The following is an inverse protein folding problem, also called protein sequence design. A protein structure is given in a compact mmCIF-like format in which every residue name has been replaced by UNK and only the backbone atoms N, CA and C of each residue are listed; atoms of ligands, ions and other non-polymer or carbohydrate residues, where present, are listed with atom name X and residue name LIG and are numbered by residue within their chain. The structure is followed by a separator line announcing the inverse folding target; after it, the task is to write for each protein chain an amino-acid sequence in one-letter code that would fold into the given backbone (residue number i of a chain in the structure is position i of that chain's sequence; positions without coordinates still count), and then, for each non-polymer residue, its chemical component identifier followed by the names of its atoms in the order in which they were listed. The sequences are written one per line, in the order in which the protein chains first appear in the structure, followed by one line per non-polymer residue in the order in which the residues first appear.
data_IF_089149622521
#
_entry.id   IF_089149622521
#
_cell.length_a   1.000
_cell.length_b   1.000
_cell.length_c   1.000
_cell.angle_alpha   90.00
_cell.angle_beta   90.00
_cell.angle_gamma   90.00
#
_symmetry.space_group_name_H-M   'P 1'
#
loop_
_entity.id
_entity.type
_entity.pdbx_description
1 polymer ?
#
# COMPACT_ATOMS: atom_id res chain seq x y z
N UNK A 1 -6.29 -2.97 -3.24
CA UNK A 1 -4.96 -2.55 -3.18
C UNK A 1 -5.00 -2.77 -5.08
N UNK A 2 -3.92 -2.51 -5.27
CA UNK A 2 -2.91 -1.98 -6.80
C UNK A 2 -1.98 -2.13 -6.62
N UNK A 3 -1.37 -3.67 -7.74
CA UNK A 3 0.32 -3.75 -8.29
C UNK A 3 0.24 -3.87 -9.35
N UNK A 4 1.19 -3.52 -10.43
CA UNK A 4 1.94 -4.62 -11.37
C UNK A 4 1.82 -6.33 -11.39
N UNK A 5 1.33 -6.79 -12.43
CA UNK A 5 1.31 -8.69 -12.42
C UNK A 5 3.30 -8.92 -12.14
N UNK A 6 4.00 -8.23 -12.91
CA UNK A 6 5.41 -9.12 -12.66
C UNK A 6 5.86 -8.72 -10.98
N UNK A 7 5.27 -7.68 -10.46
CA UNK A 7 5.91 -7.52 -8.73
C UNK A 7 4.96 -8.57 -8.32
N UNK A 8 3.59 -9.20 -8.43
CA UNK A 8 3.22 -9.98 -7.69
C UNK A 8 3.72 -11.35 -7.48
N UNK A 9 4.60 -11.68 -8.90
CA UNK A 9 4.91 -13.10 -9.26
C UNK A 9 6.74 -12.72 -8.67
N UNK A 10 7.09 -11.57 -9.19
CA UNK A 10 8.13 -11.39 -7.95
C UNK A 10 8.30 -11.30 -6.41
N UNK A 11 7.22 -11.02 -6.16
CA UNK A 11 6.89 -11.51 -4.20
C UNK A 11 6.73 -12.89 -4.07
N UNK A 12 5.97 -13.70 -4.66
CA UNK A 12 5.63 -15.30 -5.02
C UNK A 12 6.80 -15.70 -4.78
N UNK A 13 8.12 -15.60 -5.48
CA UNK A 13 9.38 -15.86 -5.53
C UNK A 13 10.05 -16.04 -4.35
N UNK A 14 10.09 -14.36 -4.19
CA UNK A 14 11.62 -14.53 -3.61
C UNK A 14 11.00 -13.59 -2.00
N UNK A 15 9.56 -13.11 -1.76
CA UNK A 15 9.03 -12.75 -0.93
C UNK A 15 9.48 -11.02 -0.52
N UNK A 16 10.00 -10.76 -1.55
CA UNK A 16 9.91 -9.04 -1.99
C UNK A 16 9.77 -8.22 -2.92
N UNK A 17 8.90 -7.50 -2.97
CA UNK A 17 8.53 -6.28 -3.97
C UNK A 17 10.19 -6.00 -5.07
N UNK A 18 9.94 -6.44 -6.75
CA UNK A 18 11.04 -5.70 -6.65
C UNK A 18 11.44 -4.08 -7.15
N UNK A 19 12.05 -3.86 -7.23
CA UNK A 19 12.88 -2.44 -7.34
C UNK A 19 12.28 -1.61 -8.58
N UNK A 20 11.15 -0.94 -8.12
CA UNK A 20 10.21 0.27 -8.85
C UNK A 20 8.73 -0.59 -8.97
N UNK A 21 8.72 -1.42 -7.99
CA UNK A 21 7.58 -1.85 -8.45
C UNK A 21 6.56 -0.65 -7.55
N UNK A 22 5.10 -0.40 -7.80
CA UNK A 22 4.68 0.64 -7.05
C UNK A 22 3.04 -0.18 -7.09
N UNK A 23 2.88 0.48 -5.44
CA UNK A 23 1.42 0.10 -4.73
C UNK A 23 0.84 1.31 -4.11
N UNK A 24 -0.51 1.07 -4.91
CA UNK A 24 -1.40 1.93 -4.95
C UNK A 24 -2.76 1.35 -4.23
N UNK A 25 -3.07 2.16 -2.79
CA UNK A 25 -4.19 1.53 -1.84
C UNK A 25 -5.10 2.61 -1.80
N UNK A 26 -6.46 2.02 -2.42
CA UNK A 26 -7.88 3.43 -2.38
C UNK A 26 -8.50 3.28 -1.67
N UNK A 27 -8.48 3.93 -0.68
CA UNK A 27 -9.61 4.08 0.72
C UNK A 27 -10.74 4.64 0.30
N UNK A 28 -11.64 3.99 0.21
CA UNK A 28 -13.41 4.54 0.56
C UNK A 28 -13.47 3.97 1.55
N UNK A 29 -15.02 5.60 1.53
CA UNK A 29 -15.94 4.98 2.80
C UNK A 29 -16.62 3.83 2.13
N UNK A 30 -16.83 3.01 3.20
CA UNK A 30 -18.13 1.53 3.44
C UNK A 30 -19.08 1.96 4.31
N UNK A 31 -19.95 0.89 4.15
CA UNK A 31 -21.24 0.91 4.70
C UNK A 31 -21.41 -0.79 4.92
N UNK A 32 -22.10 -1.18 6.11
CA UNK A 32 -22.19 -2.53 6.22
C UNK A 32 -23.64 -3.03 6.05
N UNK A 33 -23.93 -3.75 5.31
CA UNK A 33 -25.49 -4.61 4.90
C UNK A 33 -25.87 -6.22 5.44
N UNK A 34 -26.68 -6.53 5.61
CA UNK A 34 -26.84 -7.71 5.94
C UNK A 34 -27.35 -8.11 3.92
N UNK A 35 -26.71 -9.21 3.02
CA UNK A 35 -26.45 -10.10 2.22
C UNK A 35 -27.01 -11.60 2.38
N UNK A 36 -26.78 -12.09 1.26
CA UNK A 36 -26.64 -13.62 0.73
C UNK A 36 -25.76 -14.17 1.56
N UNK A 37 -24.61 -13.61 1.40
CA UNK A 37 -23.10 -13.58 1.73
C UNK A 37 -23.44 -13.73 3.33
N UNK A 38 -23.71 -12.97 4.26
CA UNK A 38 -24.03 -12.73 5.26
C UNK A 38 -24.39 -11.67 5.86
N UNK A 39 -24.56 -11.66 7.46
CA UNK A 39 -24.69 -10.27 8.44
C UNK A 39 -23.34 -9.63 8.13
N UNK A 40 -23.46 -7.92 8.27
CA UNK A 40 -22.81 -6.86 8.61
C UNK A 40 -21.13 -6.78 7.67
N UNK A 41 -21.80 -7.33 6.38
CA UNK A 41 -21.06 -7.47 5.17
C UNK A 41 -20.50 -5.90 4.79
N UNK A 42 -19.49 -5.35 4.95
CA UNK A 42 -18.97 -4.31 4.17
C UNK A 42 -18.98 -4.42 2.97
N UNK A 43 -19.42 -2.90 2.60
CA UNK A 43 -19.27 -2.65 0.90
C UNK A 43 -18.76 -1.05 0.52
N UNK A 44 -18.04 -1.03 -0.60
CA UNK A 44 -17.65 0.49 -0.76
C UNK A 44 -18.63 1.49 -1.11
N UNK A 45 -18.49 2.34 -0.85
CA UNK A 45 -19.15 3.30 -1.27
C UNK A 45 -19.05 4.13 -2.00
N UNK A 46 -19.48 5.14 -2.75
CA UNK A 46 -18.82 6.21 -4.22
C UNK A 46 -17.65 7.37 -3.29
N UNK A 47 -17.90 7.06 -1.94
CA UNK A 47 -17.12 8.09 -0.96
C UNK A 47 -15.43 7.88 -0.96
N UNK A 48 -14.32 8.08 -1.96
CA UNK A 48 -13.08 8.37 -1.98
C UNK A 48 -12.67 9.36 -0.85
N UNK A 49 -11.65 8.62 -0.38
CA UNK A 49 -11.66 9.02 0.78
C UNK A 49 -9.63 9.33 0.87
N UNK A 50 -8.67 8.69 0.03
CA UNK A 50 -7.69 9.38 -0.18
C UNK A 50 -6.88 7.93 -0.95
N UNK A 51 -6.02 8.13 -1.60
CA UNK A 51 -5.22 7.46 -1.88
C UNK A 51 -3.65 7.30 -1.40
N UNK A 52 -2.94 5.80 -0.91
CA UNK A 52 -1.88 5.44 -0.62
C UNK A 52 -1.09 5.06 -1.40
N UNK A 53 0.51 5.74 -1.32
CA UNK A 53 1.33 5.15 -2.85
C UNK A 53 2.34 4.57 -1.97
N UNK A 54 3.34 3.27 -2.19
CA UNK A 54 4.46 2.87 -1.82
C UNK A 54 5.01 2.66 -3.40
N UNK A 55 5.95 2.79 -3.23
CA UNK A 55 7.23 2.77 -4.48
C UNK A 55 8.44 2.46 -4.24
N UNK A 56 8.73 0.95 -4.42
CA UNK A 56 10.19 0.17 -4.07
C UNK A 56 10.90 0.87 -4.35
N UNK A 57 12.17 1.41 -3.63
CA UNK A 57 13.57 2.08 -3.94
C UNK A 57 14.68 0.81 -3.18
N UNK A 58 14.91 -0.16 -3.76
CA UNK A 58 15.84 -0.95 -3.39
C UNK A 58 17.46 -0.28 -3.38
N UNK A 59 17.75 0.18 -4.01
CA UNK A 59 18.60 1.44 -4.67
C UNK A 59 19.37 2.50 -3.67
N UNK A 60 18.09 2.82 -2.99
CA UNK A 60 18.20 4.24 -1.95
C UNK A 60 18.58 5.43 -2.67
N UNK A 61 18.09 5.26 -3.80
CA UNK A 61 18.54 6.48 -4.87
C UNK A 61 18.12 7.91 -4.64
N UNK A 62 17.26 8.00 -3.06
CA UNK A 62 16.33 9.41 -3.14
C UNK A 62 16.55 9.15 -1.43
N UNK A 63 18.22 9.43 -0.95
CA UNK A 63 18.61 8.91 0.60
C UNK A 63 18.78 10.91 1.19
N UNK A 64 18.17 10.46 1.91
CA UNK A 64 17.94 12.09 2.80
C UNK A 64 16.76 12.72 1.95
N UNK A 65 15.80 12.37 1.25
CA UNK A 65 14.74 12.87 1.26
C UNK A 65 13.46 12.54 2.42
N UNK A 66 12.71 13.39 3.12
CA UNK A 66 11.79 12.91 4.44
C UNK A 66 10.56 12.02 3.68
N UNK A 67 10.86 11.57 2.63
CA UNK A 67 9.41 10.76 2.16
C UNK A 67 10.19 9.18 1.90
N UNK A 68 11.18 9.43 1.50
CA UNK A 68 12.00 7.97 1.13
C UNK A 68 12.77 7.23 2.22
N UNK A 69 12.25 6.00 2.22
CA UNK A 69 13.29 5.17 3.12
C UNK A 69 13.19 3.89 3.48
N UNK A 70 13.54 2.77 3.80
CA UNK A 70 13.59 1.51 4.50
C UNK A 70 13.03 0.71 3.07
N UNK A 71 13.72 1.20 2.02
CA UNK A 71 13.41 0.60 1.30
C UNK A 71 12.22 0.68 -0.46
N UNK A 72 11.75 2.14 0.19
CA UNK A 72 10.46 2.15 -0.18
C UNK A 72 10.23 4.21 -0.63
N UNK A 73 9.63 4.47 -0.94
CA UNK A 73 8.62 5.76 -1.50
C UNK A 73 7.38 5.74 -0.94
N UNK A 74 7.15 7.27 -0.13
CA UNK A 74 5.70 6.95 0.64
C UNK A 74 4.67 8.01 0.00
N UNK A 75 3.59 7.99 -0.16
CA UNK A 75 2.95 9.31 -0.46
C UNK A 75 1.86 9.47 0.21
N UNK A 76 0.72 9.59 -0.07
CA UNK A 76 -0.67 10.00 0.45
C UNK A 76 -0.96 11.04 -0.18
N UNK A 77 -2.23 11.09 -1.03
CA UNK A 77 -3.42 11.73 -2.04
C UNK A 77 -4.32 12.05 -1.84
N UNK A 78 -5.14 12.76 -1.64
CA UNK A 78 -6.66 13.43 -1.27
C UNK A 78 -7.33 13.44 -2.39
N UNK A 79 -8.51 13.38 -2.39
CA UNK A 79 -9.46 12.94 -4.00
C UNK A 79 -9.95 14.38 -4.05
N UNK A 80 -9.25 15.49 -3.96
CA UNK A 80 -9.30 16.61 -4.63
C UNK A 80 -7.91 17.63 -5.22
N UNK A 81 -6.73 16.50 -4.67
CA UNK A 81 -5.29 16.83 -5.08
C UNK A 81 -4.53 15.64 -5.31
N UNK A 82 -4.48 15.28 -6.61
CA UNK A 82 -3.73 14.01 -6.88
C UNK A 82 -2.17 15.11 -7.18
N UNK A 83 -1.91 15.86 -7.07
CA UNK A 83 -0.58 16.16 -7.20
C UNK A 83 0.29 16.83 -6.28
N UNK A 84 -0.77 17.25 -4.37
CA UNK A 84 0.81 17.14 -3.79
C UNK A 84 0.01 15.98 -2.64
N UNK A 85 1.90 15.51 -2.58
CA UNK A 85 1.90 14.83 -1.95
C UNK A 85 1.59 15.34 -0.33
N UNK A 86 0.59 15.08 0.70
CA UNK A 86 0.36 15.34 1.91
C UNK A 86 1.67 14.90 3.09
N UNK A 87 2.07 13.57 2.86
CA UNK A 87 2.97 12.67 3.88
C UNK A 87 3.93 13.86 3.58
N UNK A 88 4.81 14.53 4.21
CA UNK A 88 6.45 14.96 4.39
C UNK A 88 7.14 14.37 5.30
N UNK A 89 6.89 13.59 6.38
CA UNK A 89 8.02 12.73 6.66
C UNK A 89 7.46 11.19 7.06
N UNK A 90 7.79 9.78 6.12
CA UNK A 90 7.54 9.01 6.37
C UNK A 90 7.19 8.26 7.62
N UNK A 91 8.53 8.47 8.19
CA UNK A 91 8.65 7.85 9.31
C UNK A 91 7.67 7.76 10.41
N UNK A 92 6.85 9.44 10.43
CA UNK A 92 6.00 9.77 11.40
C UNK A 92 5.01 10.05 10.95
N UNK A 93 4.70 9.84 9.36
CA UNK A 93 3.37 9.62 8.57
C UNK A 93 2.63 8.20 8.03
N UNK A 94 3.52 7.18 7.93
CA UNK A 94 3.55 6.02 7.49
C UNK A 94 4.47 4.70 8.22
N UNK A 95 5.56 4.81 8.64
CA UNK A 95 6.34 3.76 8.73
C UNK A 95 5.68 3.11 10.02
N UNK A 96 5.39 4.01 11.10
CA UNK A 96 4.15 3.62 12.42
C UNK A 96 3.75 2.01 12.23
N UNK A 97 3.00 2.66 11.74
CA UNK A 97 1.62 1.11 10.96
C UNK A 97 2.15 0.43 10.04
N UNK A 98 3.26 0.97 9.67
CA UNK A 98 3.83 -0.42 8.73
C UNK A 98 4.89 -1.34 9.32
N UNK A 99 5.28 -1.03 10.25
CA UNK A 99 6.37 -1.74 11.10
C UNK A 99 5.93 -3.59 11.77
N UNK A 100 4.85 -3.95 11.84
CA UNK A 100 4.54 -5.03 11.83
C UNK A 100 4.90 -6.02 10.37
N UNK A 101 4.66 -5.05 9.51
CA UNK A 101 4.68 -5.83 8.35
C UNK A 101 6.27 -5.74 7.52
N UNK A 102 7.29 -5.34 8.48
CA UNK A 102 8.79 -5.37 7.93
C UNK A 102 8.97 -6.84 7.36
N UNK A 103 8.97 -7.61 8.13
CA UNK A 103 9.20 -9.15 7.75
C UNK A 103 8.53 -9.45 6.15
N UNK A 104 7.82 -9.19 5.85
CA UNK A 104 6.90 -9.12 3.92
C UNK A 104 6.97 -7.60 3.50
N UNK A 105 8.27 -6.95 3.56
CA UNK A 105 8.97 -6.23 2.63
C UNK A 105 8.19 -4.99 2.91
N UNK A 106 7.58 -4.79 4.55
CA UNK A 106 7.10 -3.70 4.93
C UNK A 106 5.30 -3.33 4.52
N UNK A 107 4.68 -4.22 3.64
CA UNK A 107 4.04 -4.92 3.29
C UNK A 107 2.39 -5.95 3.79
N UNK A 108 1.46 -5.47 4.09
CA UNK A 108 0.59 -6.10 4.71
C UNK A 108 -0.22 -7.08 3.93
N UNK A 109 0.36 -8.60 3.58
CA UNK A 109 -0.13 -9.82 2.72
C UNK A 109 -0.65 -10.48 2.68
N UNK A 110 -1.28 -10.44 4.01
CA UNK A 110 -2.06 -11.99 4.76
C UNK A 110 -3.38 -11.69 4.27
N UNK A 111 -4.12 -10.47 3.86
CA UNK A 111 -5.67 -10.29 3.36
C UNK A 111 -5.56 -10.66 1.33
N UNK A 112 -4.11 -11.13 1.21
CA UNK A 112 -4.37 -11.11 -0.09
C UNK A 112 -3.48 -12.22 -0.88
N UNK A 113 -4.59 -13.16 -0.85
CA UNK A 113 -3.64 -14.64 -1.18
C UNK A 113 -3.45 -14.77 -2.63
N UNK A 114 -3.68 -13.99 -2.99
CA UNK A 114 -2.74 -13.70 -5.02
C UNK A 114 -0.79 -13.89 -4.53
N UNK A 115 -0.43 -13.59 -3.38
CA UNK A 115 0.80 -13.18 -2.83
C UNK A 115 1.47 -14.35 -2.25
N UNK A 116 0.29 -15.36 -1.98
CA UNK A 116 0.89 -16.49 -1.22
C UNK A 116 1.45 -17.04 -2.65
N UNK A 117 2.51 -17.64 -1.88
CA UNK A 117 3.81 -18.67 -2.59
C UNK A 117 2.72 -19.89 -2.21
N UNK A 118 2.19 -20.47 -2.88
CA UNK A 118 2.04 -22.18 -3.35
C UNK A 118 2.95 -23.23 -3.53
#
# INVERSE_FOLDING_TARGET
VYTEKESVEAYRETGKFPDGATIVKELRASDAGTYTTGANVSYATDGLKQWFVMIKDEKGRFEGNPIWGDGWGWALYKPDDRETNVASDYKNDCLGCHVPAKANDWVYTEAYPTLSKE
#
